data_IF_870760397218
#
_entry.id   IF_870760397218
#
_cell.length_a   1.000
_cell.length_b   1.000
_cell.length_c   1.000
_cell.angle_alpha   90.00
_cell.angle_beta   90.00
_cell.angle_gamma   90.00
#
_symmetry.space_group_name_H-M   'P 1'
#
loop_
_entity.id
_entity.type
_entity.pdbx_description
1 polymer ?
#
# COMPACT_ATOMS: atom_id res chain seq x y z
N UNK A 1 56.33 -12.84 -1.92
CA UNK A 1 55.87 -13.66 -2.68
C UNK A 1 54.02 -14.03 -1.57
N UNK A 2 54.78 -13.73 0.43
CA UNK A 2 53.58 -13.56 1.31
C UNK A 2 52.31 -12.51 1.13
N UNK A 3 52.50 -11.44 0.70
CA UNK A 3 51.71 -10.44 1.06
C UNK A 3 50.50 -10.61 -0.21
N UNK A 4 51.08 -11.25 -1.38
CA UNK A 4 49.86 -11.48 -2.13
C UNK A 4 48.64 -12.34 -1.85
N UNK A 5 49.92 -13.44 -1.40
CA UNK A 5 48.51 -14.83 -0.66
C UNK A 5 47.38 -14.12 0.45
N UNK A 6 48.03 -12.96 0.90
CA UNK A 6 46.83 -12.42 2.18
C UNK A 6 45.91 -11.36 1.63
N UNK A 7 46.61 -10.97 0.58
CA UNK A 7 45.35 -10.19 -0.36
C UNK A 7 44.25 -11.06 -1.29
N UNK A 8 45.14 -11.96 -1.85
CA UNK A 8 44.00 -12.95 -2.59
C UNK A 8 42.60 -13.52 -1.27
N UNK A 9 43.01 -14.04 -0.12
CA UNK A 9 42.94 -14.56 0.82
C UNK A 9 41.54 -13.86 0.85
N UNK A 10 41.61 -12.19 1.87
CA UNK A 10 41.19 -11.44 2.00
C UNK A 10 39.79 -11.09 1.02
N UNK A 11 40.11 -11.14 -0.15
CA UNK A 11 39.34 -10.72 -1.39
C UNK A 11 37.99 -11.99 -1.20
N UNK A 12 38.89 -13.18 -1.08
CA UNK A 12 37.61 -14.37 -1.33
C UNK A 12 36.67 -14.50 -0.12
N UNK A 13 37.57 -14.12 1.44
CA UNK A 13 36.82 -13.83 2.83
C UNK A 13 35.69 -12.56 2.67
N UNK A 14 35.99 -11.62 2.23
CA UNK A 14 34.70 -10.46 1.87
C UNK A 14 34.14 -10.55 0.67
N UNK A 15 34.30 -11.45 -0.31
CA UNK A 15 33.05 -12.13 -1.85
C UNK A 15 32.25 -12.97 -0.80
N UNK A 16 32.75 -13.59 0.03
CA UNK A 16 31.93 -15.18 1.04
C UNK A 16 31.16 -14.22 1.71
N UNK A 17 31.23 -12.84 2.59
CA UNK A 17 30.69 -12.33 3.48
C UNK A 17 29.35 -11.70 2.82
N UNK A 18 29.55 -11.14 1.41
CA UNK A 18 28.97 -10.64 0.94
C UNK A 18 27.62 -11.21 0.16
N UNK A 19 28.61 -12.29 -0.44
CA UNK A 19 27.52 -13.45 -1.07
C UNK A 19 26.59 -13.65 0.03
N UNK A 20 26.79 -14.41 1.26
CA UNK A 20 25.78 -14.68 2.56
C UNK A 20 25.13 -13.81 2.69
N UNK A 21 25.82 -12.61 3.26
CA UNK A 21 24.78 -11.34 3.14
C UNK A 21 23.40 -11.13 2.32
N UNK A 22 23.76 -11.17 0.74
CA UNK A 22 22.79 -11.09 -0.04
C UNK A 22 21.65 -12.54 -0.51
N UNK A 23 22.35 -13.38 0.04
CA UNK A 23 21.48 -14.58 0.55
C UNK A 23 21.05 -14.80 1.51
N UNK A 24 21.06 -14.01 2.32
CA UNK A 24 20.47 -13.99 4.41
C UNK A 24 19.56 -12.63 3.65
N UNK A 25 19.58 -11.73 2.70
CA UNK A 25 18.38 -10.61 2.45
C UNK A 25 17.84 -11.36 1.66
N UNK A 26 17.67 -12.27 0.38
CA UNK A 26 16.53 -13.15 -0.48
C UNK A 26 15.89 -13.96 0.50
N UNK A 27 16.77 -14.62 1.54
CA UNK A 27 15.32 -15.68 2.30
C UNK A 27 14.59 -14.41 2.66
N UNK A 28 14.62 -13.24 3.40
CA UNK A 28 13.61 -12.94 4.41
C UNK A 28 12.29 -12.34 3.47
N UNK A 29 12.39 -12.65 1.99
CA UNK A 29 11.04 -11.73 1.31
C UNK A 29 10.71 -13.16 0.95
N UNK A 30 10.42 -14.32 1.49
CA UNK A 30 9.63 -15.98 0.92
C UNK A 30 8.60 -16.43 2.30
N UNK A 31 9.07 -15.88 3.60
CA UNK A 31 8.03 -16.04 4.25
C UNK A 31 7.29 -15.26 4.73
N UNK A 32 7.04 -14.14 4.17
CA UNK A 32 5.59 -13.07 3.90
C UNK A 32 4.89 -12.74 2.56
N UNK A 33 5.10 -14.20 2.44
CA UNK A 33 3.89 -14.19 1.02
C UNK A 33 2.75 -13.68 1.67
N UNK A 34 1.95 -12.92 1.29
CA UNK A 34 0.76 -12.58 2.29
C UNK A 34 0.03 -13.90 2.00
N UNK A 35 -0.98 -14.74 2.56
CA UNK A 35 -1.28 -15.57 2.90
C UNK A 35 -2.46 -15.11 1.64
N UNK A 36 -3.51 -15.48 0.84
CA UNK A 36 -4.49 -15.10 0.56
C UNK A 36 -5.32 -14.51 1.24
N UNK A 37 -5.26 -12.96 1.45
CA UNK A 37 -5.85 -12.37 3.06
C UNK A 37 -7.68 -12.62 2.28
N UNK A 38 -7.97 -13.69 3.30
CA UNK A 38 -8.97 -14.41 3.57
C UNK A 38 -10.22 -13.28 3.69
N UNK A 39 -10.12 -12.20 4.46
CA UNK A 39 -10.48 -10.78 4.94
C UNK A 39 -10.40 -9.75 3.62
N UNK A 40 -11.87 -8.83 2.89
CA UNK A 40 -11.56 -7.72 2.79
C UNK A 40 -11.85 -6.50 3.30
N UNK A 41 -10.97 -5.80 3.45
CA UNK A 41 -11.50 -4.66 4.19
C UNK A 41 -12.14 -3.28 3.20
N UNK A 42 -13.12 -2.97 3.80
CA UNK A 42 -14.11 -1.90 2.86
C UNK A 42 -13.52 -0.27 3.74
N UNK A 43 -13.67 0.47 2.85
CA UNK A 43 -12.75 1.63 3.07
C UNK A 43 -13.74 2.54 2.66
N UNK A 44 -14.77 3.49 3.44
CA UNK A 44 -15.89 4.08 3.21
C UNK A 44 -15.16 5.80 3.16
N UNK A 45 -15.08 6.41 2.33
CA UNK A 45 -14.96 7.91 2.11
C UNK A 45 -15.90 8.44 2.39
N UNK A 46 -16.53 9.18 3.65
CA UNK A 46 -17.40 9.79 4.18
C UNK A 46 -17.84 10.86 3.36
N UNK A 47 -19.14 11.45 3.13
CA UNK A 47 -20.05 12.69 2.69
C UNK A 47 -20.04 11.79 0.87
N UNK A 48 -20.48 12.68 -0.18
CA UNK A 48 -20.18 12.38 -1.21
C UNK A 48 -21.40 13.48 -2.15
N UNK A 49 -21.35 12.92 -3.48
CA UNK A 49 -22.27 14.13 -3.95
C UNK A 49 -22.77 15.23 -3.59
N UNK A 50 -23.88 15.44 -3.19
CA UNK A 50 -24.74 16.79 -2.51
C UNK A 50 -24.73 16.69 -1.43
N UNK A 51 -23.99 16.02 -0.77
CA UNK A 51 -23.82 16.17 0.73
C UNK A 51 -22.23 15.97 0.55
N UNK A 52 -22.14 17.93 0.75
CA UNK A 52 -20.52 17.79 1.12
C UNK A 52 -19.63 17.94 2.09
N UNK A 53 -20.54 17.71 3.23
CA UNK A 53 -20.04 17.97 4.61
C UNK A 53 -19.72 19.34 5.23
N UNK A 54 -19.08 19.94 6.19
CA UNK A 54 -18.44 20.67 6.47
C UNK A 54 -17.64 21.29 5.07
N UNK A 55 -17.39 22.91 5.02
CA UNK A 55 -16.89 23.43 4.31
C UNK A 55 -15.04 24.14 5.12
N UNK A 56 -14.28 23.97 4.46
CA UNK A 56 -13.34 24.89 5.45
C UNK A 56 -12.80 26.30 4.78
N UNK A 57 -12.30 27.10 5.32
CA UNK A 57 -11.98 28.08 4.98
C UNK A 57 -11.43 28.93 3.20
N UNK A 58 -11.37 28.08 3.02
CA UNK A 58 -10.49 28.00 1.50
C UNK A 58 -11.43 27.31 0.67
N UNK A 59 -12.80 26.94 0.92
CA UNK A 59 -13.71 25.88 0.13
C UNK A 59 -13.24 24.77 -0.25
N UNK A 60 -12.35 24.31 0.60
CA UNK A 60 -12.60 22.73 0.22
C UNK A 60 -13.50 22.53 0.72
N UNK A 61 -14.09 21.48 0.15
CA UNK A 61 -15.46 20.62 1.20
C UNK A 61 -14.95 19.30 1.77
N UNK A 62 -15.74 18.73 2.75
CA UNK A 62 -14.82 17.65 3.48
C UNK A 62 -14.52 16.29 3.16
N UNK A 63 -15.89 16.09 2.01
CA UNK A 63 -16.06 15.22 0.59
C UNK A 63 -15.25 15.02 0.03
N UNK A 64 -14.46 16.06 -0.19
CA UNK A 64 -12.98 15.57 -0.88
C UNK A 64 -11.90 15.39 -0.10
N UNK A 65 -12.05 15.57 0.61
CA UNK A 65 -10.48 15.25 1.83
C UNK A 65 -10.53 13.90 2.45
N UNK A 66 -11.98 13.21 2.47
CA UNK A 66 -12.41 12.34 2.77
C UNK A 66 -11.73 11.13 1.45
N UNK A 67 -12.70 11.77 0.09
CA UNK A 67 -12.22 10.48 -0.60
C UNK A 67 -10.31 10.55 -0.89
N UNK A 68 -9.74 11.43 -1.43
CA UNK A 68 -8.40 11.55 -1.14
C UNK A 68 -7.75 10.51 0.20
N UNK A 69 -8.09 11.15 1.31
CA UNK A 69 -7.49 10.18 2.39
C UNK A 69 -7.89 8.89 2.31
N UNK A 70 -9.12 8.35 1.57
CA UNK A 70 -9.54 6.32 1.11
C UNK A 70 -8.85 6.20 -0.08
N UNK A 71 -8.18 7.21 -0.81
CA UNK A 71 -7.22 6.71 -1.85
C UNK A 71 -6.30 6.77 -1.66
N UNK A 72 -5.36 7.38 -0.51
CA UNK A 72 -4.54 6.92 0.00
C UNK A 72 -4.13 5.67 0.65
N UNK A 73 -5.14 5.64 1.58
CA UNK A 73 -5.25 4.30 2.25
C UNK A 73 -5.31 3.39 1.42
N UNK A 74 -6.22 2.99 0.57
CA UNK A 74 -6.36 2.06 -0.32
C UNK A 74 -5.35 1.69 -0.86
N UNK A 75 -4.75 2.86 -1.30
CA UNK A 75 -3.06 2.50 -2.05
C UNK A 75 -2.64 1.82 -1.11
N UNK A 76 -2.21 2.44 0.03
CA UNK A 76 -0.66 1.44 0.87
C UNK A 76 -1.52 0.50 1.72
N UNK A 77 -2.98 -0.20 1.79
CA UNK A 77 -3.23 -1.56 2.13
C UNK A 77 -2.66 -2.30 1.20
N UNK A 78 -3.06 -2.44 -0.43
CA UNK A 78 -2.76 -3.33 -1.82
C UNK A 78 -1.18 -3.43 -1.36
N UNK A 79 -0.74 -1.94 -1.43
CA UNK A 79 1.14 -2.34 -1.65
C UNK A 79 1.55 -3.57 -0.41
N UNK A 80 0.49 -3.57 0.40
CA UNK A 80 0.48 -4.85 1.58
C UNK A 80 0.14 -6.26 1.38
N UNK A 81 -0.57 -6.25 0.07
CA UNK A 81 -1.15 -7.33 -0.40
C UNK A 81 -2.36 -7.72 0.13
N UNK A 82 -3.21 -6.78 0.93
CA UNK A 82 -4.45 -6.54 1.19
C UNK A 82 -5.46 -6.37 0.41
N UNK A 83 -6.63 -7.17 0.50
CA UNK A 83 -8.22 -7.07 -0.44
C UNK A 83 -8.64 -5.74 0.15
N UNK A 84 -8.94 -4.83 -0.76
CA UNK A 84 -9.60 -3.88 -0.03
C UNK A 84 -10.95 -3.59 -0.99
N UNK A 85 -12.30 -2.76 -0.53
CA UNK A 85 -13.30 -2.67 -1.62
C UNK A 85 -13.41 -0.60 -1.06
N UNK A 86 -13.37 0.16 -1.86
CA UNK A 86 -14.05 1.45 -1.57
C UNK A 86 -15.69 1.73 -1.86
N UNK A 87 -16.21 1.80 -0.89
CA UNK A 87 -17.77 2.51 -1.15
C UNK A 87 -18.07 3.35 -2.58
N UNK A 88 -17.05 4.24 -2.73
CA UNK A 88 -17.10 5.37 -3.67
C UNK A 88 -15.81 5.87 -4.33
N UNK A 89 -15.69 5.74 -5.38
CA UNK A 89 -14.31 6.50 -5.84
C UNK A 89 -14.62 7.71 -6.60
N UNK A 90 -15.85 8.23 -5.99
CA UNK A 90 -15.87 9.12 -6.66
C UNK A 90 -16.62 10.34 -6.61
N UNK A 91 -17.04 11.84 -6.89
CA UNK A 91 -17.70 12.04 -5.88
C UNK A 91 -19.78 12.29 -6.16
N UNK A 92 -19.64 11.08 -5.63
CA UNK A 92 -21.03 10.89 -5.87
C UNK A 92 -21.44 10.20 -4.62
N UNK A 93 -22.50 9.98 -4.01
CA UNK A 93 -23.40 9.35 -3.09
C UNK A 93 -23.49 8.15 -2.71
N UNK A 94 -23.42 7.58 -1.90
CA UNK A 94 -23.94 5.43 -1.92
C UNK A 94 -25.44 5.96 -2.18
N UNK A 95 -26.14 7.18 -1.42
CA UNK A 95 -27.64 6.65 -1.96
C UNK A 95 -27.74 6.87 -3.53
N UNK A 96 -26.85 7.86 -4.47
CA UNK A 96 -27.13 8.07 -5.57
C UNK A 96 -27.03 6.62 -6.16
N UNK A 97 -25.96 5.87 -6.41
CA UNK A 97 -25.81 4.84 -6.65
C UNK A 97 -27.00 3.36 -6.90
N UNK A 98 -27.82 3.31 -5.19
CA UNK A 98 -28.48 2.74 -5.30
C UNK A 98 -30.03 2.93 -5.73
N UNK A 99 -30.41 4.26 -6.34
CA UNK A 99 -31.41 4.89 -6.98
C UNK A 99 -31.09 4.21 -8.40
N UNK A 100 -29.88 4.47 -9.57
CA UNK A 100 -28.87 3.89 -10.58
C UNK A 100 -29.86 2.00 -10.61
N UNK A 101 -29.11 1.26 -9.59
CA UNK A 101 -29.13 -0.26 -9.85
C UNK A 101 -30.77 -0.66 -9.63
N UNK A 102 -31.72 0.06 -9.37
CA UNK A 102 -33.54 -0.17 -9.08
C UNK A 102 -34.49 0.14 -10.76
N UNK A 103 -33.90 0.71 -11.11
CA UNK A 103 -34.73 0.65 -12.50
C UNK A 103 -34.29 -0.10 -13.56
#
# INVERSE_FOLDING_TARGET
MFPICIFILCFFCVGFYVFEFLRATSNVSAENSPGKCEYTIVIDAGHGGADGGAVASDGISEKVINLEIAYKLNYILRAYGLNTVMTRTDDESIHDSNAKNSA
#
